data_IF_756982879000
#
_entry.id   IF_756982879000
#
_cell.length_a   1.000
_cell.length_b   1.000
_cell.length_c   1.000
_cell.angle_alpha   90.00
_cell.angle_beta   90.00
_cell.angle_gamma   90.00
#
_symmetry.space_group_name_H-M   'P 1'
#
loop_
_entity.id
_entity.type
_entity.pdbx_description
1 polymer ?
#
# COMPACT_ATOMS: atom_id res chain seq x y z
N UNK A 1 -6.48 -2.23 3.78
CA UNK A 1 -6.24 -2.00 2.29
C UNK A 1 -7.51 -2.13 2.26
N UNK A 2 -7.61 -0.96 1.33
CA UNK A 2 -8.93 -0.42 0.85
C UNK A 2 -10.09 -1.48 0.32
N UNK A 3 -11.41 -1.20 1.18
CA UNK A 3 -12.28 -2.40 0.44
C UNK A 3 -12.62 -1.73 -1.76
N UNK A 4 -12.99 -0.91 -1.87
CA UNK A 4 -12.52 -0.43 -2.89
C UNK A 4 -11.70 -0.48 -3.61
N UNK A 5 -10.42 -0.08 -3.46
CA UNK A 5 -9.32 -0.18 -3.83
C UNK A 5 -8.62 -1.59 -4.83
N UNK A 6 -9.45 -2.80 -3.05
CA UNK A 6 -8.93 -4.18 -3.60
C UNK A 6 -10.00 -4.79 -4.90
N UNK A 7 -11.79 -4.17 -4.92
CA UNK A 7 -12.59 -4.56 -5.70
C UNK A 7 -11.93 -3.68 -6.99
N UNK A 8 -11.62 -2.49 -7.20
CA UNK A 8 -11.01 -2.08 -8.69
C UNK A 8 -9.51 -3.29 -8.77
N UNK A 9 -8.83 -3.58 -8.43
CA UNK A 9 -7.65 -4.30 -8.27
C UNK A 9 -8.31 -5.38 -8.70
N UNK A 10 -9.52 -6.03 -8.27
CA UNK A 10 -9.91 -7.69 -8.53
C UNK A 10 -10.52 -7.48 -9.84
N UNK A 11 -11.17 -6.10 -10.49
CA UNK A 11 -11.75 -5.88 -11.50
C UNK A 11 -10.63 -6.04 -12.69
N UNK A 12 -10.12 -5.19 -12.54
CA UNK A 12 -8.80 -4.83 -13.23
C UNK A 12 -7.74 -6.22 -13.58
N UNK A 13 -7.27 -6.42 -12.97
CA UNK A 13 -6.74 -7.96 -12.67
C UNK A 13 -7.42 -9.58 -13.08
N UNK A 14 -8.82 -9.55 -12.49
CA UNK A 14 -9.86 -10.93 -12.75
C UNK A 14 -10.62 -10.78 -14.25
N UNK A 15 -10.57 -9.45 -15.19
CA UNK A 15 -10.94 -9.90 -16.45
C UNK A 15 -10.01 -10.47 -17.50
N UNK A 16 -8.82 -10.56 -17.19
CA UNK A 16 -7.66 -10.74 -17.95
C UNK A 16 -7.33 -12.63 -17.73
N UNK A 17 -8.07 -12.65 -16.71
CA UNK A 17 -7.34 -14.31 -16.62
C UNK A 17 -9.13 -15.11 -17.00
N UNK A 18 -8.77 -16.16 -17.74
CA UNK A 18 -9.57 -17.01 -17.90
C UNK A 18 -10.20 -17.84 -16.65
N UNK A 19 -9.91 -17.66 -15.50
CA UNK A 19 -10.30 -18.52 -14.38
C UNK A 19 -11.26 -17.58 -13.05
N UNK A 20 -12.37 -17.56 -13.25
CA UNK A 20 -13.38 -17.01 -12.29
C UNK A 20 -12.46 -17.78 -11.04
N UNK A 21 -11.66 -16.58 -10.10
CA UNK A 21 -11.05 -17.06 -9.07
C UNK A 21 -10.47 -15.44 -8.61
N UNK A 22 -10.51 -15.66 -7.29
CA UNK A 22 -9.68 -14.30 -6.44
C UNK A 22 -8.49 -14.03 -7.13
N UNK A 23 -8.22 -12.66 -7.18
CA UNK A 23 -6.76 -12.42 -7.09
C UNK A 23 -5.95 -12.68 -6.15
N UNK A 24 -5.18 -13.40 -5.76
CA UNK A 24 -4.30 -13.49 -4.38
C UNK A 24 -3.42 -11.93 -4.14
N UNK A 25 -3.61 -11.36 -3.64
CA UNK A 25 -2.76 -10.61 -2.70
C UNK A 25 -1.50 -10.77 -1.77
N UNK A 26 -0.46 -10.22 -2.25
CA UNK A 26 -0.30 -9.12 -3.03
C UNK A 26 -0.07 -8.98 -4.16
N UNK A 27 -0.12 -8.02 -5.17
CA UNK A 27 0.15 -8.02 -6.41
C UNK A 27 0.89 -6.85 -6.63
N UNK A 28 2.17 -7.49 -7.29
CA UNK A 28 3.41 -6.24 -7.19
C UNK A 28 3.38 -5.53 -8.74
N UNK A 29 3.83 -4.43 -8.82
CA UNK A 29 3.81 -3.74 -10.20
C UNK A 29 5.45 -2.80 -9.60
N UNK A 30 6.38 -3.12 -11.20
CA UNK A 30 7.27 -2.57 -11.14
C UNK A 30 7.50 -1.52 -12.12
N UNK A 31 7.67 -0.07 -11.96
CA UNK A 31 7.68 0.76 -13.23
C UNK A 31 6.73 0.63 -13.98
N UNK A 32 5.37 0.81 -12.95
CA UNK A 32 4.05 0.48 -13.60
C UNK A 32 3.30 -0.33 -14.19
N UNK A 33 4.36 -1.53 -14.37
CA UNK A 33 4.33 -2.68 -14.93
C UNK A 33 3.88 -3.98 -14.12
N UNK A 34 2.32 -4.76 -13.98
CA UNK A 34 2.02 -5.73 -13.26
C UNK A 34 3.32 -6.79 -13.64
N UNK A 35 3.80 -7.08 -12.45
CA UNK A 35 4.44 -8.36 -12.87
C UNK A 35 4.15 -9.83 -11.66
N UNK A 36 3.16 -9.84 -11.01
CA UNK A 36 2.40 -10.69 -10.56
C UNK A 36 2.09 -11.17 -9.17
N UNK A 37 1.92 -11.93 -8.42
CA UNK A 37 1.74 -12.43 -6.90
C UNK A 37 2.76 -12.53 -6.52
N UNK A 38 2.72 -12.89 -5.26
CA UNK A 38 3.53 -13.73 -4.28
C UNK A 38 4.54 -14.61 -4.77
N UNK A 39 3.65 -15.87 -5.38
CA UNK A 39 4.47 -16.87 -6.00
C UNK A 39 5.70 -16.37 -7.05
N UNK A 40 4.81 -15.34 -7.84
CA UNK A 40 5.72 -15.26 -9.19
C UNK A 40 7.12 -14.24 -8.39
N UNK A 41 7.05 -13.74 -7.69
CA UNK A 41 7.86 -12.83 -7.47
C UNK A 41 8.92 -13.43 -6.92
N UNK A 42 8.21 -15.06 -5.78
CA UNK A 42 9.23 -15.70 -4.75
C UNK A 42 10.04 -16.48 -5.98
N UNK A 43 9.67 -17.29 -7.15
CA UNK A 43 9.89 -17.68 -8.43
C UNK A 43 11.34 -17.13 -8.85
N UNK A 44 10.66 -15.68 -9.47
CA UNK A 44 11.66 -14.71 -10.27
C UNK A 44 12.80 -14.29 -8.77
N UNK A 45 12.74 -14.59 -7.70
CA UNK A 45 14.11 -14.25 -6.98
C UNK A 45 14.91 -15.61 -7.24
N UNK A 46 14.22 -16.45 -6.62
CA UNK A 46 14.94 -17.97 -6.94
C UNK A 46 15.57 -17.67 -8.14
N UNK A 47 15.13 -17.48 -9.31
CA UNK A 47 15.95 -17.59 -10.44
C UNK A 47 16.79 -16.53 -11.09
N UNK A 48 17.10 -15.33 -9.92
CA UNK A 48 17.83 -14.22 -10.11
C UNK A 48 17.28 -13.41 -10.94
N UNK A 49 15.72 -13.28 -11.68
CA UNK A 49 15.40 -12.56 -12.18
C UNK A 49 14.99 -11.41 -11.68
N UNK A 50 14.35 -11.35 -10.85
CA UNK A 50 13.86 -10.16 -9.96
C UNK A 50 15.15 -9.09 -9.74
N UNK A 51 16.27 -9.56 -9.21
CA UNK A 51 17.73 -8.45 -8.92
C UNK A 51 17.71 -7.73 -10.26
N UNK A 52 17.53 -8.54 -11.38
CA UNK A 52 17.47 -7.60 -13.14
C UNK A 52 16.16 -6.53 -13.09
N UNK A 53 15.18 -7.06 -12.83
CA UNK A 53 14.34 -6.08 -12.80
C UNK A 53 13.85 -4.34 -11.98
N UNK A 54 14.88 -5.45 -10.67
CA UNK A 54 14.66 -3.90 -9.72
C UNK A 54 16.09 -3.37 -9.92
N UNK A 55 16.88 -3.37 -10.84
CA UNK A 55 17.96 -2.73 -11.03
C UNK A 55 17.85 -1.10 -11.32
N UNK A 56 18.52 -0.39 -10.60
CA UNK A 56 17.91 1.01 -11.02
C UNK A 56 17.16 1.49 -9.95
N UNK A 57 16.67 0.61 -8.92
CA UNK A 57 15.57 1.20 -8.38
C UNK A 57 16.56 2.02 -7.01
N UNK A 58 15.98 2.96 -6.33
CA UNK A 58 16.65 3.54 -4.86
C UNK A 58 16.54 2.31 -4.04
N UNK A 59 17.35 1.58 -3.46
CA UNK A 59 17.53 1.21 -2.49
C UNK A 59 17.81 1.18 -1.20
N UNK A 60 16.97 1.01 -0.27
CA UNK A 60 17.55 1.29 1.17
C UNK A 60 18.54 0.61 1.40
N UNK A 61 19.20 1.24 2.75
CA UNK A 61 20.04 0.81 3.13
C UNK A 61 19.65 -0.51 3.79
N UNK A 62 20.59 -1.60 3.93
CA UNK A 62 20.13 -2.75 4.96
C UNK A 62 20.02 -2.30 6.39
N UNK A 63 18.79 -2.88 7.13
CA UNK A 63 18.81 -2.49 8.54
C UNK A 63 18.43 -0.97 9.22
N UNK A 64 18.14 -0.48 8.02
CA UNK A 64 17.35 0.85 7.74
C UNK A 64 15.89 0.76 8.77
N UNK A 65 16.01 1.66 10.07
CA UNK A 65 14.18 1.15 10.98
C UNK A 65 14.21 2.47 10.41
N UNK A 66 12.96 3.08 10.41
CA UNK A 66 12.38 4.56 10.80
C UNK A 66 12.09 4.48 11.79
N UNK A 67 12.73 5.46 12.80
CA UNK A 67 12.04 5.20 14.57
C UNK A 67 10.82 6.11 14.87
N UNK A 68 10.17 6.64 13.83
CA UNK A 68 8.56 7.35 13.86
C UNK A 68 7.48 5.98 13.66
N UNK A 69 8.17 5.14 12.87
CA UNK A 69 7.04 3.91 12.15
C UNK A 69 7.39 3.01 12.30
N UNK A 70 8.49 2.44 13.14
CA UNK A 70 8.97 0.73 13.05
C UNK A 70 9.03 0.53 11.91
N UNK A 71 9.33 1.14 10.79
CA UNK A 71 9.58 0.46 9.17
C UNK A 71 8.12 -0.13 8.60
N UNK A 72 7.10 0.15 9.48
CA UNK A 72 5.80 -0.18 8.98
C UNK A 72 5.07 0.78 7.52
N UNK A 73 5.91 1.66 7.77
CA UNK A 73 5.48 2.66 6.54
C UNK A 73 4.04 3.82 6.86
N UNK A 74 4.05 3.56 7.69
CA UNK A 74 2.11 3.96 8.05
C UNK A 74 2.53 4.55 9.82
N UNK A 75 1.66 5.79 9.87
CA UNK A 75 1.68 6.30 10.96
C UNK A 75 -0.20 6.56 11.33
N UNK A 76 -0.59 7.20 12.76
CA UNK A 76 -1.25 7.08 12.94
C UNK A 76 -1.69 8.97 12.39
N UNK A 77 -3.59 8.81 11.74
CA UNK A 77 -3.35 10.16 10.92
C UNK A 77 -3.55 11.09 12.60
N UNK A 78 -2.56 12.35 12.50
CA UNK A 78 -2.49 13.51 13.70
C UNK A 78 -3.75 14.15 13.84
N UNK A 79 -4.63 14.09 12.50
CA UNK A 79 -6.36 15.17 12.63
C UNK A 79 -7.02 14.46 13.36
N UNK A 80 -7.71 12.93 13.25
CA UNK A 80 -8.20 11.95 13.69
C UNK A 80 -7.58 11.69 15.29
N UNK A 81 -6.61 11.54 15.52
CA UNK A 81 -5.83 10.50 16.08
C UNK A 81 -5.90 8.88 15.59
N UNK A 82 -5.98 8.71 14.43
CA UNK A 82 -6.63 7.44 14.11
C UNK A 82 -8.05 6.72 14.05
N UNK A 83 -9.06 7.69 14.54
CA UNK A 83 -10.21 7.22 15.05
C UNK A 83 -11.19 7.19 13.44
N UNK A 84 -10.74 7.97 12.56
CA UNK A 84 -10.92 7.92 11.40
C UNK A 84 -12.68 9.33 11.93
N UNK A 85 -12.68 9.91 12.73
CA UNK A 85 -13.41 10.76 13.36
C UNK A 85 -13.24 12.06 13.73
N UNK A 86 -13.89 13.67 13.08
CA UNK A 86 -13.72 14.61 13.74
C UNK A 86 -14.83 15.24 13.79
N UNK A 87 -14.85 16.27 14.51
CA UNK A 87 -16.11 16.90 14.98
C UNK A 87 -15.97 18.30 14.00
N UNK A 88 -17.31 18.24 13.30
CA UNK A 88 -17.07 19.99 12.31
C UNK A 88 -17.79 21.31 13.31
N UNK A 89 -17.41 21.94 13.76
CA UNK A 89 -17.70 22.69 15.00
C UNK A 89 -19.12 24.00 14.48
N UNK A 90 -18.24 24.10 13.50
CA UNK A 90 -19.59 24.99 12.65
C UNK A 90 -20.74 24.62 12.14
N UNK A 91 -20.78 23.16 11.60
CA UNK A 91 -21.89 22.52 11.68
C UNK A 91 -22.48 21.45 12.78
N UNK A 92 -21.64 21.60 13.62
CA UNK A 92 -22.07 20.80 15.42
C UNK A 92 -22.19 19.12 14.98
N UNK A 93 -21.72 18.90 14.19
CA UNK A 93 -21.81 16.98 13.27
C UNK A 93 -20.32 16.28 13.52
N UNK A 94 -20.43 15.07 13.48
CA UNK A 94 -19.11 14.51 13.48
C UNK A 94 -19.25 14.20 11.93
N UNK A 95 -17.95 14.33 11.27
CA UNK A 95 -17.41 14.46 9.85
C UNK A 95 -16.22 12.82 9.61
N UNK A 96 -16.28 12.38 8.92
CA UNK A 96 -15.31 11.43 8.42
C UNK A 96 -14.25 12.34 8.28
N UNK A 97 -13.05 11.90 8.73
CA UNK A 97 -11.65 12.16 8.23
C UNK A 97 -11.19 11.97 7.08
N UNK A 98 -11.07 13.25 6.24
CA UNK A 98 -10.45 13.27 5.14
C UNK A 98 -9.28 13.28 4.50
N UNK A 99 -8.18 13.18 5.54
CA UNK A 99 -6.84 13.29 5.73
C UNK A 99 -6.63 11.84 5.70
N UNK A 100 -6.42 10.95 5.86
CA UNK A 100 -5.99 9.46 6.27
C UNK A 100 -6.73 8.57 5.14
N UNK A 101 -6.93 7.07 5.18
CA UNK A 101 -6.57 6.48 5.01
C UNK A 101 -8.03 5.32 5.72
N UNK A 102 -9.13 4.90 5.16
CA UNK A 102 -10.04 3.89 5.95
C UNK A 102 -9.80 3.61 7.28
N UNK A 103 -8.50 3.61 7.66
CA UNK A 103 -7.92 2.61 8.74
C UNK A 103 -7.33 3.77 10.05
N UNK A 104 -7.73 4.81 9.83
CA UNK A 104 -7.19 6.36 10.37
C UNK A 104 -5.66 6.34 10.27
N UNK A 105 -5.06 6.27 8.77
CA UNK A 105 -4.02 5.75 9.13
C UNK A 105 -3.30 7.15 7.68
N UNK A 106 -2.00 7.60 8.19
CA UNK A 106 -1.01 7.90 6.81
C UNK A 106 -0.44 7.51 6.97
N UNK A 107 0.67 7.94 5.69
CA UNK A 107 1.95 7.64 5.20
C UNK A 107 2.92 8.11 6.27
N UNK A 108 4.20 7.22 6.90
CA UNK A 108 5.25 8.10 7.28
C UNK A 108 5.83 9.32 6.74
N UNK A 109 5.76 10.49 7.16
CA UNK A 109 6.32 11.54 6.95
C UNK A 109 7.76 11.64 7.14
N UNK A 110 7.90 11.05 7.76
CA UNK A 110 9.79 10.89 8.00
C UNK A 110 10.21 10.28 7.29
N UNK A 111 9.64 8.97 7.00
CA UNK A 111 10.34 7.80 5.70
C UNK A 111 9.48 7.49 4.46
N UNK A 112 8.59 8.13 4.15
CA UNK A 112 7.62 8.25 2.84
C UNK A 112 7.36 9.30 2.09
N UNK A 113 8.18 10.61 2.43
CA UNK A 113 8.46 11.54 1.25
C UNK A 113 8.65 12.17 0.07
N UNK A 114 8.22 11.26 -0.17
CA UNK A 114 8.09 10.69 -2.65
C UNK A 114 6.59 10.47 -3.08
#
# INVERSE_FOLDING_TARGET
MDANYRKELMSVLGENNKRKGHVALPQVFIRGRHVGGADVIRYMFEVGELAKVLEGLPRTKGGFVCESCGDVRFAPCGNCSGSRKVFDEDEGVLKRCLECNENGLIRCPNCCSS
#
